data_IF_829184650830
#
_entry.id   IF_829184650830
#
_cell.length_a   1.000
_cell.length_b   1.000
_cell.length_c   1.000
_cell.angle_alpha   90.00
_cell.angle_beta   90.00
_cell.angle_gamma   90.00
#
_symmetry.space_group_name_H-M   'P 1'
#
loop_
_entity.id
_entity.type
_entity.pdbx_description
1 polymer ?
#
# COMPACT_ATOMS: atom_id res chain seq x y z
N UNK A 1 3.14 21.74 7.47
CA UNK A 1 2.72 20.46 6.69
C UNK A 1 3.61 20.36 5.44
N UNK A 2 4.45 19.53 5.20
CA UNK A 2 4.97 19.43 3.66
C UNK A 2 4.31 18.94 2.59
N UNK A 3 4.38 19.04 1.73
CA UNK A 3 3.98 18.73 0.41
C UNK A 3 3.27 17.27 0.04
N UNK A 4 4.16 16.66 0.58
CA UNK A 4 4.16 15.09 1.26
C UNK A 4 3.13 14.57 1.97
N UNK A 5 3.21 15.27 2.47
CA UNK A 5 2.10 14.68 4.07
C UNK A 5 0.58 15.11 3.96
N UNK A 6 0.72 16.09 2.72
CA UNK A 6 -0.42 17.02 2.24
C UNK A 6 -1.58 16.47 1.22
N UNK A 7 -0.04 15.16 0.42
CA UNK A 7 -0.92 14.43 -0.33
C UNK A 7 -1.48 13.55 -0.13
N UNK A 8 -0.85 12.83 1.02
CA UNK A 8 -1.52 11.46 1.70
C UNK A 8 -2.29 11.88 2.62
N UNK A 9 -2.38 12.85 3.24
CA UNK A 9 -3.75 13.46 4.11
C UNK A 9 -5.23 13.49 2.82
N UNK A 10 -4.77 13.96 1.68
CA UNK A 10 -5.66 14.51 0.84
C UNK A 10 -6.18 13.10 0.53
N UNK A 11 -5.02 12.30 0.23
CA UNK A 11 -5.79 10.85 -0.15
C UNK A 11 -6.67 10.50 0.74
N UNK A 12 -6.33 10.39 1.91
CA UNK A 12 -7.00 9.38 3.14
C UNK A 12 -8.38 10.49 3.07
N UNK A 13 -8.43 11.24 2.81
CA UNK A 13 -9.69 12.36 3.12
C UNK A 13 -10.66 12.09 2.18
N UNK A 14 -10.29 12.46 0.60
CA UNK A 14 -10.84 11.54 -0.18
C UNK A 14 -11.29 10.31 -0.20
N UNK A 15 -10.37 9.26 0.18
CA UNK A 15 -11.34 8.28 0.48
C UNK A 15 -12.31 8.10 1.51
N UNK A 16 -12.35 8.72 2.85
CA UNK A 16 -13.06 9.14 4.20
C UNK A 16 -14.12 9.63 3.54
N UNK A 17 -14.28 10.67 2.63
CA UNK A 17 -15.28 11.27 2.33
C UNK A 17 -16.35 10.29 1.53
N UNK A 18 -15.33 9.89 0.31
CA UNK A 18 -16.49 8.65 -0.66
C UNK A 18 -17.18 7.54 0.03
N UNK A 19 -16.41 6.86 1.07
CA UNK A 19 -16.72 6.04 2.01
C UNK A 19 -18.13 6.30 3.06
N UNK A 20 -18.00 7.86 3.58
CA UNK A 20 -19.28 8.15 4.22
C UNK A 20 -19.92 8.48 3.13
N UNK A 21 -19.95 9.32 2.29
CA UNK A 21 -20.77 9.45 1.01
C UNK A 21 -22.01 8.06 0.92
N UNK A 22 -20.93 6.80 0.81
CA UNK A 22 -21.96 5.71 0.33
C UNK A 22 -22.61 5.39 1.33
N UNK A 23 -22.21 5.85 2.50
CA UNK A 23 -22.69 5.13 3.98
C UNK A 23 -24.11 5.74 3.96
N UNK A 24 -23.80 7.12 3.70
CA UNK A 24 -25.27 8.56 3.68
C UNK A 24 -26.45 7.53 2.50
N UNK A 25 -26.10 7.26 1.94
CA UNK A 25 -26.84 6.60 0.39
C UNK A 25 -27.36 5.59 0.50
N UNK A 26 -26.62 4.45 1.26
CA UNK A 26 -26.92 2.85 1.04
C UNK A 26 -27.38 2.17 2.55
N UNK A 27 -26.47 3.22 3.37
CA UNK A 27 -26.53 2.25 5.08
C UNK A 27 -25.49 1.97 5.66
N UNK A 28 -24.85 1.07 4.07
CA UNK A 28 -23.55 0.18 4.13
C UNK A 28 -22.51 1.19 4.32
N UNK A 29 -21.31 0.72 5.39
CA UNK A 29 -19.75 1.35 4.67
C UNK A 29 -18.98 0.93 3.99
N UNK A 30 -19.45 0.73 2.86
CA UNK A 30 -18.22 0.55 1.77
C UNK A 30 -17.24 1.65 1.27
N UNK A 31 -15.97 0.86 1.43
CA UNK A 31 -15.04 1.45 0.50
C UNK A 31 -14.43 1.23 -0.66
N UNK A 32 -14.76 1.93 -2.04
CA UNK A 32 -14.27 1.25 -3.25
C UNK A 32 -13.17 1.23 -3.29
N UNK A 33 -13.43 -0.50 -2.93
CA UNK A 33 -12.25 -1.69 -3.14
C UNK A 33 -12.55 -1.72 -5.05
N UNK A 34 -11.38 -1.46 -6.01
CA UNK A 34 -9.93 -1.73 -5.82
C UNK A 34 -9.29 -0.87 -5.92
N UNK A 35 -9.95 0.63 -5.30
CA UNK A 35 -8.71 1.64 -6.00
C UNK A 35 -7.81 1.91 -5.17
N UNK A 36 -7.71 1.15 -4.11
CA UNK A 36 -6.26 1.52 -3.20
C UNK A 36 -5.14 1.00 -3.89
N UNK A 37 -5.18 0.24 -5.17
CA UNK A 37 -3.57 -0.06 -5.88
C UNK A 37 -3.58 1.50 -7.02
N UNK A 38 -4.52 1.92 -7.08
CA UNK A 38 -4.39 3.46 -8.03
C UNK A 38 -4.29 4.60 -6.94
N UNK A 39 -4.33 4.71 -5.90
CA UNK A 39 -4.15 5.44 -5.20
C UNK A 39 -2.34 5.49 -4.86
N UNK A 40 -2.16 4.32 -4.26
CA UNK A 40 -0.74 3.87 -3.77
C UNK A 40 -0.23 4.44 -5.44
N UNK A 41 -0.04 3.73 -6.44
CA UNK A 41 0.24 4.46 -7.66
C UNK A 41 0.51 5.86 -8.12
N UNK A 42 -0.16 6.75 -7.76
CA UNK A 42 -0.40 7.72 -8.27
C UNK A 42 0.18 8.65 -7.17
N UNK A 43 0.12 8.40 -6.10
CA UNK A 43 1.04 9.35 -4.79
C UNK A 43 2.12 8.81 -4.73
N UNK A 44 2.88 7.33 -5.24
CA UNK A 44 3.97 7.13 -5.75
C UNK A 44 5.15 7.71 -6.98
N UNK A 45 3.94 8.18 -7.79
CA UNK A 45 4.59 8.88 -8.77
C UNK A 45 4.65 10.03 -8.04
N UNK A 46 3.86 10.59 -7.45
CA UNK A 46 3.88 12.11 -7.80
C UNK A 46 5.08 12.40 -6.52
N UNK A 47 5.40 11.50 -5.60
CA UNK A 47 6.59 11.39 -4.53
C UNK A 47 8.08 11.40 -5.48
N UNK A 48 7.79 10.51 -6.50
CA UNK A 48 9.17 10.22 -7.43
C UNK A 48 9.60 11.25 -8.33
N UNK A 49 7.99 12.04 -9.13
CA UNK A 49 8.34 13.49 -9.88
C UNK A 49 9.42 14.25 -8.68
N UNK A 50 8.47 14.33 -7.77
CA UNK A 50 9.31 15.49 -6.93
C UNK A 50 10.73 15.33 -6.01
N UNK A 51 10.92 14.20 -5.88
CA UNK A 51 12.27 13.64 -5.32
C UNK A 51 13.19 13.11 -6.95
N UNK A 52 13.25 13.24 -8.08
CA UNK A 52 13.73 12.61 -8.83
C UNK A 52 15.83 12.25 -8.57
N UNK A 53 15.62 13.74 -7.84
CA UNK A 53 17.18 13.44 -7.64
C UNK A 53 17.63 12.89 -6.47
N UNK A 54 16.59 12.51 -5.65
CA UNK A 54 16.89 12.27 -4.04
C UNK A 54 16.36 10.78 -3.42
N UNK A 55 16.97 10.13 -2.97
CA UNK A 55 16.53 8.80 -3.21
C UNK A 55 16.28 7.73 -4.15
N UNK A 56 16.71 7.80 -5.18
CA UNK A 56 16.17 7.33 -6.37
C UNK A 56 15.93 5.92 -6.32
N UNK A 57 16.49 5.43 -5.15
CA UNK A 57 16.13 3.83 -5.49
C UNK A 57 15.00 3.62 -4.39
N UNK A 58 14.60 4.32 -3.71
CA UNK A 58 13.11 3.74 -3.27
C UNK A 58 12.31 4.68 -3.46
N UNK A 59 12.59 5.51 -4.80
CA UNK A 59 11.63 6.23 -5.64
C UNK A 59 11.15 4.78 -6.79
N UNK A 60 11.82 4.15 -6.96
CA UNK A 60 12.39 3.42 -8.35
C UNK A 60 11.18 2.22 -7.42
N UNK A 61 11.88 2.02 -6.57
CA UNK A 61 11.01 0.80 -5.86
C UNK A 61 9.62 0.77 -5.62
N UNK A 62 9.29 2.25 -4.86
CA UNK A 62 7.74 2.37 -4.99
C UNK A 62 6.65 2.46 -6.46
N UNK A 63 7.30 2.87 -6.92
CA UNK A 63 6.70 3.22 -8.22
C UNK A 63 6.51 1.39 -9.41
N UNK A 64 7.30 0.84 -9.00
CA UNK A 64 7.49 -0.54 -9.28
C UNK A 64 5.85 -0.89 -8.63
N UNK A 65 6.16 -0.70 -6.78
CA UNK A 65 5.45 -1.32 -6.33
C UNK A 65 3.93 -1.18 -6.48
N UNK A 66 3.77 0.12 -6.96
CA UNK A 66 2.71 0.81 -7.14
C UNK A 66 1.91 0.58 -8.41
N UNK A 67 2.91 0.05 -9.64
CA UNK A 67 2.45 -0.65 -11.05
C UNK A 67 2.05 -2.25 -10.76
N UNK A 68 3.40 -2.67 -9.98
CA UNK A 68 2.98 -3.93 -10.07
C UNK A 68 1.37 -4.35 -9.24
N UNK A 69 1.09 -3.61 -8.22
CA UNK A 69 0.01 -3.47 -7.18
C UNK A 69 -1.23 -3.71 -8.39
N UNK A 70 -1.11 -2.12 -9.01
CA UNK A 70 -2.59 -1.95 -9.86
C UNK A 70 -2.64 -3.31 -10.99
N UNK A 71 -1.40 -3.63 -11.47
CA UNK A 71 -1.35 -5.17 -12.60
C UNK A 71 -1.62 -6.42 -11.94
N UNK A 72 -1.80 -6.37 -10.18
CA UNK A 72 -2.66 -7.55 -9.42
C UNK A 72 -3.70 -7.23 -9.27
N UNK A 73 -4.54 -6.24 -9.63
CA UNK A 73 -5.97 -6.28 -9.63
C UNK A 73 -7.05 -6.62 -10.66
N UNK A 74 -8.15 -7.62 -10.74
CA UNK A 74 -9.19 -7.49 -11.49
C UNK A 74 -9.34 -6.56 -12.50
N UNK A 75 -9.51 -5.38 -11.34
CA UNK A 75 -10.25 -4.27 -12.08
C UNK A 75 -9.46 -3.69 -13.03
N UNK A 76 -8.42 -3.57 -12.89
CA UNK A 76 -7.27 -2.83 -13.99
C UNK A 76 -7.37 -3.26 -15.36
N UNK A 77 -7.62 -5.26 -15.65
CA UNK A 77 -7.76 -6.13 -16.59
C UNK A 77 -9.19 -5.94 -17.00
N UNK A 78 -10.16 -5.04 -16.57
CA UNK A 78 -11.50 -5.01 -16.92
C UNK A 78 -11.58 -4.06 -17.57
N UNK A 79 -10.49 -3.13 -18.41
CA UNK A 79 -10.35 -2.04 -19.17
C UNK A 79 -10.06 -2.78 -20.79
N UNK A 80 -9.39 -4.27 -20.65
CA UNK A 80 -8.70 -4.38 -21.64
C UNK A 80 -9.25 -5.75 -22.28
N UNK A 81 -10.22 -6.44 -21.51
CA UNK A 81 -10.88 -7.83 -21.69
C UNK A 81 -12.48 -7.65 -21.48
N UNK A 82 -13.27 -8.34 -22.20
CA UNK A 82 -14.57 -8.33 -21.78
C UNK A 82 -15.07 -9.72 -20.76
N UNK A 83 -15.97 -9.23 -20.35
CA UNK A 83 -16.35 -10.41 -19.23
C UNK A 83 -16.52 -11.82 -18.77
N UNK A 84 -16.60 -11.76 -20.35
CA UNK A 84 -16.25 -13.62 -20.40
C UNK A 84 -14.68 -13.69 -20.61
N UNK A 85 -13.93 -13.19 -21.19
CA UNK A 85 -12.72 -13.58 -21.44
C UNK A 85 -11.81 -13.32 -20.01
N UNK A 86 -12.67 -12.34 -19.04
CA UNK A 86 -11.97 -11.99 -17.77
C UNK A 86 -12.03 -13.08 -17.06
N UNK A 87 -13.18 -14.20 -17.15
CA UNK A 87 -13.60 -15.33 -15.97
C UNK A 87 -12.12 -16.27 -16.42
N UNK A 88 -12.13 -16.46 -17.80
CA UNK A 88 -10.93 -17.40 -18.32
C UNK A 88 -9.18 -16.62 -17.78
N UNK A 89 -9.24 -15.43 -17.69
CA UNK A 89 -7.88 -14.81 -17.36
C UNK A 89 -7.50 -14.86 -16.19
N UNK A 90 -8.78 -14.91 -15.38
CA UNK A 90 -8.65 -14.45 -13.83
C UNK A 90 -8.17 -15.68 -13.53
N UNK A 91 -8.63 -17.23 -13.97
CA UNK A 91 -8.54 -18.83 -13.55
C UNK A 91 -7.01 -18.81 -14.05
N UNK A 92 -6.08 -18.10 -14.64
CA UNK A 92 -4.93 -18.27 -14.46
C UNK A 92 -3.82 -17.61 -13.83
N UNK A 93 -2.57 -17.77 -13.62
CA UNK A 93 -0.96 -17.21 -12.55
C UNK A 93 -1.18 -15.97 -12.50
N UNK A 94 -1.78 -14.79 -13.60
CA UNK A 94 -1.09 -13.42 -14.02
C UNK A 94 -1.02 -12.74 -12.95
N UNK A 95 -2.72 -12.62 -12.48
CA UNK A 95 -2.95 -11.50 -11.26
C UNK A 95 -2.43 -12.24 -10.10
N UNK A 96 -1.81 -13.64 -9.69
CA UNK A 96 -1.22 -13.93 -8.65
C UNK A 96 0.47 -13.55 -8.73
N UNK A 97 1.04 -13.79 -10.14
CA UNK A 97 2.52 -13.24 -10.57
C UNK A 97 2.73 -11.81 -9.82
N UNK A 98 1.50 -11.11 -10.24
CA UNK A 98 1.34 -9.64 -9.97
C UNK A 98 1.91 -9.30 -8.57
N UNK A 99 1.05 -10.11 -7.93
CA UNK A 99 0.28 -9.90 -6.42
C UNK A 99 1.72 -10.56 -5.50
N UNK A 100 2.31 -11.63 -5.77
CA UNK A 100 3.81 -11.79 -5.37
C UNK A 100 5.28 -10.71 -5.69
N UNK A 101 4.48 -10.53 -6.45
CA UNK A 101 5.88 -9.30 -7.11
C UNK A 101 5.91 -8.30 -6.46
N UNK A 102 4.88 -7.62 -6.29
CA UNK A 102 4.08 -6.56 -5.00
C UNK A 102 4.44 -6.79 -3.74
N UNK A 103 4.20 -8.10 -3.27
CA UNK A 103 4.55 -8.64 -2.02
C UNK A 103 6.00 -8.53 -1.79
N UNK A 104 6.94 -9.16 -2.63
CA UNK A 104 8.01 -8.97 -2.37
C UNK A 104 8.67 -7.82 -2.56
N UNK A 105 8.31 -6.93 -3.66
CA UNK A 105 8.63 -5.14 -3.49
C UNK A 105 8.51 -4.47 -2.04
N UNK A 106 7.24 -4.68 -1.38
CA UNK A 106 7.33 -4.05 -0.33
C UNK A 106 8.15 -5.29 1.18
N UNK A 107 8.28 -5.97 0.70
CA UNK A 107 9.38 -6.76 1.69
C UNK A 107 10.96 -6.31 1.66
N UNK A 108 11.07 -6.09 0.22
CA UNK A 108 12.41 -5.19 0.36
C UNK A 108 12.67 -4.03 1.21
N UNK A 109 11.67 -3.40 0.92
CA UNK A 109 11.25 -1.81 1.25
C UNK A 109 11.78 -1.70 2.85
N UNK A 110 10.48 -3.12 3.64
CA UNK A 110 10.76 -3.53 4.82
C UNK A 110 12.58 -3.61 5.32
N UNK A 111 13.40 -4.59 4.68
CA UNK A 111 14.10 -4.89 4.98
C UNK A 111 15.67 -4.04 4.37
N UNK A 112 15.18 -2.97 3.76
CA UNK A 112 15.91 -1.94 3.11
C UNK A 112 15.78 -0.86 4.15
N UNK A 113 14.52 -0.73 5.38
CA UNK A 113 14.46 -0.15 6.03
C UNK A 113 15.42 -0.85 7.54
N UNK A 114 14.60 -1.96 7.93
CA UNK A 114 15.50 -2.05 8.96
C UNK A 114 17.48 -1.87 8.71
N UNK A 115 17.62 -2.01 7.55
CA UNK A 115 19.77 -2.02 7.46
C UNK A 115 19.69 -0.44 8.04
N UNK A 116 18.97 0.07 7.69
CA UNK A 116 19.14 1.74 7.46
C UNK A 116 18.69 2.28 8.72
N UNK A 117 18.17 1.94 9.74
CA UNK A 117 17.64 2.11 11.07
C UNK A 117 18.81 2.18 12.00
N UNK A 118 18.98 3.37 12.74
CA UNK A 118 20.04 3.37 13.61
C UNK A 118 19.44 3.68 15.42
N UNK A 119 17.93 3.42 14.76
CA UNK A 119 17.54 3.44 16.57
C UNK A 119 17.61 2.34 17.21
N UNK A 120 17.53 1.97 18.40
CA UNK A 120 17.46 0.60 18.58
C UNK A 120 15.52 -0.08 18.92
N UNK A 121 14.94 1.06 19.51
CA UNK A 121 13.24 1.17 19.56
C UNK A 121 12.72 0.44 18.44
N UNK A 122 13.05 1.62 17.40
CA UNK A 122 13.01 1.42 16.11
C UNK A 122 13.34 0.68 14.90
N UNK A 123 14.61 -0.03 15.03
CA UNK A 123 14.57 -0.86 14.45
C UNK A 123 14.08 -2.37 14.79
N UNK A 124 13.63 -2.48 16.27
CA UNK A 124 12.93 -3.35 16.76
C UNK A 124 11.22 -3.63 16.41
N UNK A 125 10.90 -2.49 16.28
CA UNK A 125 9.57 -2.14 15.43
C UNK A 125 9.51 -2.66 14.12
N UNK A 126 10.69 -2.44 13.60
CA UNK A 126 10.81 -2.44 12.07
C UNK A 126 11.58 -4.37 11.69
N UNK A 127 12.01 -4.88 12.87
CA UNK A 127 12.58 -6.59 12.66
C UNK A 127 11.03 -6.85 13.07
N UNK A 128 10.14 -6.67 14.38
CA UNK A 128 8.67 -7.53 14.61
C UNK A 128 8.00 -7.53 13.15
N UNK A 129 7.66 -5.97 12.81
CA UNK A 129 6.58 -5.83 11.54
C UNK A 129 7.21 -7.06 10.16
N UNK A 130 7.99 -7.61 10.05
CA UNK A 130 8.68 -8.86 9.41
C UNK A 130 7.77 -10.08 9.43
N UNK A 131 7.16 -10.45 10.94
CA UNK A 131 7.09 -11.77 11.20
C UNK A 131 5.11 -11.72 10.50
N UNK A 132 4.26 -10.15 10.60
CA UNK A 132 3.04 -10.36 10.38
C UNK A 132 3.11 -10.10 8.92
N UNK A 133 4.11 -9.17 8.13
CA UNK A 133 4.15 -9.35 7.07
C UNK A 133 4.26 -10.55 5.84
N UNK A 134 4.87 -11.35 6.71
CA UNK A 134 5.31 -12.58 5.67
C UNK A 134 3.64 -13.41 6.31
N UNK A 135 3.26 -13.40 7.06
CA UNK A 135 2.11 -14.35 7.31
C UNK A 135 0.83 -13.27 6.60
N UNK A 136 1.02 -11.99 6.70
CA UNK A 136 0.11 -11.36 6.07
C UNK A 136 -0.39 -11.79 4.57
N UNK A 137 1.23 -11.34 3.80
CA UNK A 137 1.38 -12.23 2.64
C UNK A 137 0.98 -13.32 1.91
N UNK A 138 1.45 -14.61 3.01
CA UNK A 138 1.07 -15.56 2.74
C UNK A 138 -0.04 -16.17 2.72
N UNK A 139 -0.85 -15.49 3.97
CA UNK A 139 -2.33 -15.84 3.61
C UNK A 139 -3.18 -15.00 3.04
N UNK A 140 -2.83 -14.13 2.77
CA UNK A 140 -3.54 -12.81 2.57
C UNK A 140 -4.25 -11.88 3.00
N UNK A 141 -4.19 -11.79 4.10
CA UNK A 141 -4.87 -11.66 5.45
C UNK A 141 -4.84 -10.27 5.58
N UNK A 142 -5.57 -9.28 5.36
CA UNK A 142 -5.67 -7.41 5.83
C UNK A 142 -5.17 -7.38 7.10
N UNK A 143 -5.77 -8.02 8.09
CA UNK A 143 -5.11 -7.94 9.60
C UNK A 143 -3.76 -7.86 9.50
N UNK A 144 -2.72 -9.03 9.70
CA UNK A 144 -1.62 -9.16 9.69
C UNK A 144 -1.24 -8.52 8.60
N UNK A 145 -1.67 -7.93 7.44
CA UNK A 145 -0.61 -6.73 6.83
C UNK A 145 -1.01 -5.42 7.05
N UNK A 146 -2.12 -4.89 7.87
CA UNK A 146 -2.40 -3.49 8.85
C UNK A 146 -1.39 -3.88 10.01
N UNK A 147 -1.49 -4.77 10.89
CA UNK A 147 -0.48 -4.97 11.59
C UNK A 147 0.87 -4.62 11.16
N UNK A 148 1.68 -5.46 10.08
CA UNK A 148 3.06 -5.05 9.90
C UNK A 148 3.36 -3.23 9.60
N UNK A 149 2.07 -2.98 8.65
CA UNK A 149 2.29 -1.37 8.22
C UNK A 149 2.62 -0.27 9.38
N UNK A 150 1.40 -0.83 10.18
CA UNK A 150 1.38 -0.06 11.76
C UNK A 150 2.90 0.11 12.77
N UNK A 151 3.32 -1.15 12.82
CA UNK A 151 4.76 -1.11 13.31
C UNK A 151 5.67 -0.24 12.49
N UNK A 152 5.46 -0.42 11.02
CA UNK A 152 6.28 0.54 9.99
C UNK A 152 6.23 1.96 10.09
N UNK A 153 4.66 1.86 10.52
CA UNK A 153 4.68 3.80 10.80
C UNK A 153 5.15 4.45 11.91
N UNK A 154 4.90 3.40 12.95
CA UNK A 154 5.42 3.63 14.44
C UNK A 154 6.78 3.43 14.36
N UNK A 155 7.73 2.62 14.19
CA UNK A 155 9.04 2.68 13.64
C UNK A 155 9.74 4.32 13.02
N UNK A 156 8.85 4.52 11.26
CA UNK A 156 9.77 5.11 10.87
C UNK A 156 9.44 6.43 11.37
N UNK A 157 8.14 7.28 12.25
CA UNK A 157 7.77 8.17 13.27
C UNK A 157 8.98 8.13 14.53
N UNK A 158 9.32 7.34 14.69
CA UNK A 158 10.68 7.28 16.00
C UNK A 158 11.88 7.73 15.26
N UNK A 159 12.21 7.03 14.15
CA UNK A 159 13.06 7.75 13.26
C UNK A 159 13.22 7.25 12.14
N UNK A 160 13.10 8.45 11.18
CA UNK A 160 12.84 9.04 9.73
C UNK A 160 13.59 7.99 8.89
N UNK A 161 13.76 7.27 8.01
CA UNK A 161 14.53 6.91 6.80
C UNK A 161 14.20 7.15 5.42
N UNK A 162 14.61 7.03 4.64
CA UNK A 162 14.12 7.25 3.32
C UNK A 162 13.48 8.43 3.61
N UNK A 163 13.28 9.43 3.84
CA UNK A 163 12.89 10.88 3.31
C UNK A 163 12.87 11.46 2.19
N UNK A 164 11.32 11.57 1.61
CA UNK A 164 10.68 11.75 2.44
C UNK A 164 9.40 10.49 2.35
N UNK A 165 9.66 9.17 1.44
CA UNK A 165 9.18 8.32 1.20
C UNK A 165 8.79 6.91 2.40
N UNK A 166 9.28 7.32 3.30
CA UNK A 166 9.09 6.89 5.14
C UNK A 166 7.27 7.34 4.84
N UNK A 167 7.07 8.20 4.34
CA UNK A 167 5.43 8.45 4.71
C UNK A 167 4.79 7.23 3.94
N UNK A 168 5.06 6.87 3.21
CA UNK A 168 4.16 5.67 2.05
C UNK A 168 3.85 4.77 3.12
N UNK A 169 4.76 4.50 4.19
CA UNK A 169 3.93 3.51 4.97
C UNK A 169 2.55 3.90 5.56
N UNK A 170 2.53 5.00 5.77
CA UNK A 170 1.41 5.47 6.58
C UNK A 170 0.25 5.53 5.27
N UNK A 171 0.46 5.52 4.22
CA UNK A 171 -0.44 5.75 3.18
C UNK A 171 -1.10 3.69 2.91
N UNK A 172 0.01 2.84 2.55
CA UNK A 172 -0.13 1.49 3.03
C UNK A 172 -1.01 1.37 4.41
N UNK A 173 -1.00 2.05 5.56
CA UNK A 173 -1.38 1.06 6.10
C UNK A 173 -2.55 1.91 6.04
N UNK A 174 -3.29 3.05 5.97
CA UNK A 174 -4.50 3.50 5.77
C UNK A 174 -5.11 2.69 4.55
N UNK A 175 -4.74 2.62 4.19
CA UNK A 175 -5.31 1.75 2.25
C UNK A 175 -5.80 0.19 2.80
N UNK A 176 -4.79 -0.17 3.73
CA UNK A 176 -4.94 -1.67 4.12
C UNK A 176 -6.17 -1.65 5.12
N UNK A 177 -6.32 -0.50 6.19
CA UNK A 177 -6.90 -0.01 7.43
C UNK A 177 -8.79 0.50 6.37
N UNK A 178 -8.53 0.53 5.22
CA UNK A 178 -10.26 0.53 4.87
C UNK A 178 -10.35 -0.67 3.97
N UNK A 179 -9.39 -2.09 3.64
CA UNK A 179 -9.51 -2.62 2.83
C UNK A 179 -10.01 -3.94 4.26
N UNK A 180 -9.43 -3.74 5.51
CA UNK A 180 -9.87 -5.00 6.95
C UNK A 180 -11.22 -4.27 7.05
N UNK A 181 -11.32 -3.10 7.16
CA UNK A 181 -13.05 -2.45 7.61
C UNK A 181 -13.91 -2.75 6.90
N UNK A 182 -13.74 -3.30 5.63
CA UNK A 182 -14.72 -3.63 4.49
C UNK A 182 -14.84 -4.92 4.56
N UNK A 183 -14.35 -5.83 5.16
CA UNK A 183 -14.10 -6.93 5.31
C UNK A 183 -14.61 -7.28 7.33
N UNK A 184 -14.96 -6.48 7.95
CA UNK A 184 -15.12 -6.60 9.27
C UNK A 184 -16.62 -5.68 9.46
N UNK A 185 -17.49 -4.97 8.77
CA UNK A 185 -18.57 -3.87 8.45
C UNK A 185 -19.62 -4.90 7.57
#
# INVERSE_FOLDING_TARGET
MTREARTIFLSILTWVIFATSIFLNQGSFIFPFPLNEFILLAVTIQFFVWHSKSNVLAGILAISAGIVGVMGTQFFWTFFYAPVEMEKFMSGLTTDYFQITYFFLVLIAIVASILKQKSGIALLLSIIALAPFLIGAWTNNSLFLLLAYGLMVASTQVKKVYTPYHLLWILLFALETSEWLTLVL
#
